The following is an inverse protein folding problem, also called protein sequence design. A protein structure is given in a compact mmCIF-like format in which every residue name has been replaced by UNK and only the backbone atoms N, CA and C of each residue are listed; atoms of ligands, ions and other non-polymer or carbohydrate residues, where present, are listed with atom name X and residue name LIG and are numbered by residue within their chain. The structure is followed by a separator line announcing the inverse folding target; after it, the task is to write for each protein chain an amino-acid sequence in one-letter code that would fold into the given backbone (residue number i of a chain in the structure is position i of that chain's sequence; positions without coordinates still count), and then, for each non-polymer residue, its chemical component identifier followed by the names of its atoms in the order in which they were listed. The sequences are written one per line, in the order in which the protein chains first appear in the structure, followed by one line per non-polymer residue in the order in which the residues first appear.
data_IF_531182833537
#
_entry.id   IF_531182833537
#
_cell.length_a   1.000
_cell.length_b   1.000
_cell.length_c   1.000
_cell.angle_alpha   90.00
_cell.angle_beta   90.00
_cell.angle_gamma   90.00
#
_symmetry.space_group_name_H-M   'P 1'
#
loop_
_entity.id
_entity.type
_entity.pdbx_description
1 polymer ?
#
# COMPACT_ATOMS: atom_id res chain seq x y z
N UNK A 1 -33.27 -30.64 30.41
CA UNK A 1 -34.42 -29.89 29.34
C UNK A 1 -33.20 -28.50 29.80
N UNK A 2 -32.39 -28.43 28.88
CA UNK A 2 -32.12 -27.35 27.39
C UNK A 2 -32.20 -26.14 27.89
N UNK A 3 -30.65 -25.37 27.61
CA UNK A 3 -29.91 -24.45 26.93
C UNK A 3 -30.88 -23.03 26.79
N UNK A 4 -30.09 -22.63 27.44
CA UNK A 4 -29.80 -20.83 26.61
C UNK A 4 -28.54 -20.63 26.77
N UNK A 5 -27.71 -21.12 25.63
CA UNK A 5 -26.57 -20.46 24.91
C UNK A 5 -26.90 -20.09 23.56
N UNK A 6 -26.16 -19.38 23.02
CA UNK A 6 -26.78 -18.86 21.52
C UNK A 6 -27.45 -17.69 21.13
N UNK A 7 -27.25 -16.48 20.62
CA UNK A 7 -26.18 -16.51 19.49
C UNK A 7 -25.90 -14.76 19.55
N UNK A 8 -24.87 -14.54 19.84
CA UNK A 8 -24.52 -13.07 18.96
C UNK A 8 -23.83 -13.21 17.67
N UNK A 9 -24.86 -13.03 16.62
CA UNK A 9 -24.81 -12.92 15.54
C UNK A 9 -23.63 -11.93 15.24
N UNK A 10 -21.81 -12.35 14.91
CA UNK A 10 -21.33 -12.19 14.35
C UNK A 10 -21.31 -11.20 13.00
N UNK A 11 -21.61 -9.89 12.66
CA UNK A 11 -22.11 -9.15 11.56
C UNK A 11 -20.94 -8.62 10.83
N UNK A 12 -20.01 -9.87 10.67
CA UNK A 12 -19.12 -9.37 9.49
C UNK A 12 -19.52 -9.03 8.23
N UNK A 13 -19.65 -7.73 7.91
CA UNK A 13 -19.82 -6.54 6.43
C UNK A 13 -18.46 -7.65 5.28
N UNK A 14 -18.44 -8.75 4.91
CA UNK A 14 -17.63 -9.40 3.97
C UNK A 14 -18.05 -8.47 3.15
N UNK A 15 -16.93 -6.83 2.85
CA UNK A 15 -17.28 -6.29 1.41
C UNK A 15 -16.43 -7.25 0.82
N UNK A 16 -17.37 -8.21 -0.72
CA UNK A 16 -17.40 -8.95 -1.05
C UNK A 16 -15.66 -8.73 -2.50
N UNK A 17 -14.47 -8.36 -1.81
CA UNK A 17 -13.57 -8.18 -2.79
C UNK A 17 -12.83 -9.18 -2.69
N UNK A 18 -12.42 -9.40 -4.24
CA UNK A 18 -11.17 -10.46 -4.32
C UNK A 18 -10.07 -10.43 -3.63
N UNK A 19 -9.72 -9.16 -2.99
CA UNK A 19 -8.70 -8.53 -2.84
C UNK A 19 -8.79 -8.36 -1.64
N UNK A 20 -7.53 -9.30 -0.51
CA UNK A 20 -6.80 -9.09 0.77
C UNK A 20 -5.77 -8.14 1.07
N UNK A 21 -6.23 -8.00 1.64
CA UNK A 21 -4.86 -6.54 2.14
C UNK A 21 -4.40 -7.30 3.76
N UNK A 22 -3.19 -7.53 3.88
CA UNK A 22 -2.05 -7.67 4.82
C UNK A 22 -0.63 -7.09 5.22
N UNK A 23 -0.36 -7.35 5.99
CA UNK A 23 0.96 -6.81 6.29
C UNK A 23 1.74 -7.44 5.74
N UNK A 24 2.94 -6.89 5.07
CA UNK A 24 4.28 -7.54 4.47
C UNK A 24 4.94 -7.93 5.94
N UNK A 25 5.68 -9.19 5.70
CA UNK A 25 6.48 -10.13 6.62
C UNK A 25 8.07 -9.98 5.90
N UNK A 26 8.95 -9.55 7.06
CA UNK A 26 10.57 -10.10 6.30
C UNK A 26 10.77 -11.25 5.70
N UNK A 27 10.22 -11.23 4.91
CA UNK A 27 10.61 -13.11 4.58
C UNK A 27 11.19 -12.89 2.76
N UNK A 28 11.98 -13.92 2.16
CA UNK A 28 12.78 -13.48 1.10
C UNK A 28 11.68 -13.25 -0.05
N UNK A 29 10.24 -14.20 0.12
CA UNK A 29 9.39 -14.25 -0.78
C UNK A 29 8.44 -12.73 -1.33
N UNK A 30 8.22 -11.75 0.30
CA UNK A 30 7.60 -10.58 0.50
C UNK A 30 8.73 -9.46 -0.28
N UNK A 31 9.77 -9.34 0.40
CA UNK A 31 11.02 -8.88 -0.10
C UNK A 31 11.01 -8.86 -1.71
N UNK A 32 11.52 -9.81 -2.46
CA UNK A 32 11.69 -10.12 -3.81
C UNK A 32 10.14 -9.56 -4.69
N UNK A 33 9.58 -10.08 -4.23
CA UNK A 33 7.80 -9.44 -4.89
C UNK A 33 7.58 -7.98 -4.56
N UNK A 34 8.35 -7.32 -3.51
CA UNK A 34 8.28 -5.56 -3.55
C UNK A 34 9.43 -4.92 -4.73
N UNK A 35 10.34 -5.51 -4.37
CA UNK A 35 11.58 -5.14 -5.53
C UNK A 35 11.21 -5.67 -6.73
N UNK A 36 10.68 -6.77 -7.12
CA UNK A 36 10.02 -6.90 -8.63
C UNK A 36 9.10 -6.14 -9.17
N UNK A 37 8.71 -5.38 -8.20
CA UNK A 37 6.75 -4.88 -8.45
C UNK A 37 7.83 -3.51 -8.79
N UNK A 38 8.23 -2.91 -7.72
CA UNK A 38 9.50 -1.89 -8.40
C UNK A 38 9.80 -1.80 -9.42
N UNK A 39 10.86 -2.59 -10.36
CA UNK A 39 11.67 -2.79 -11.00
C UNK A 39 10.80 -2.98 -12.39
N UNK A 40 9.32 -3.35 -12.07
CA UNK A 40 8.07 -3.62 -13.27
C UNK A 40 7.40 -2.71 -13.80
N UNK A 41 7.78 -1.50 -12.56
CA UNK A 41 6.84 -0.45 -12.81
C UNK A 41 7.71 0.60 -13.92
N UNK A 42 9.04 0.05 -14.36
CA UNK A 42 9.69 1.31 -14.52
C UNK A 42 9.39 1.21 -16.16
N UNK A 43 9.32 -0.27 -16.87
CA UNK A 43 9.08 0.08 -18.17
C UNK A 43 6.99 0.82 -18.66
N UNK A 44 6.71 0.43 -17.44
CA UNK A 44 5.67 1.33 -17.64
C UNK A 44 5.58 2.89 -17.60
N UNK A 45 6.01 3.30 -16.62
CA UNK A 45 6.56 4.60 -16.14
C UNK A 45 7.26 5.21 -17.71
N UNK A 46 8.29 4.71 -18.27
CA UNK A 46 8.70 4.95 -19.64
C UNK A 46 7.90 5.03 -20.85
N UNK A 47 6.61 4.07 -20.83
CA UNK A 47 5.81 4.04 -21.81
C UNK A 47 5.28 5.06 -21.96
N UNK A 48 4.84 5.89 -20.81
CA UNK A 48 3.76 6.68 -20.74
C UNK A 48 4.59 7.80 -20.69
N UNK A 49 6.25 8.13 -20.75
CA UNK A 49 6.73 9.26 -20.68
C UNK A 49 6.73 9.82 -19.05
N UNK A 50 6.56 9.16 -18.09
CA UNK A 50 7.19 9.30 -16.96
C UNK A 50 8.01 8.58 -16.17
N UNK A 51 9.26 8.24 -16.99
CA UNK A 51 10.52 8.14 -16.67
C UNK A 51 10.92 8.63 -15.96
N UNK A 52 11.09 9.75 -15.48
CA UNK A 52 12.05 11.15 -14.88
C UNK A 52 11.48 10.62 -13.10
N UNK A 53 10.42 10.39 -13.16
CA UNK A 53 9.18 9.96 -11.67
C UNK A 53 10.56 9.27 -10.78
N UNK A 54 11.40 8.45 -11.73
CA UNK A 54 12.20 7.15 -10.57
C UNK A 54 13.14 7.12 -11.34
N UNK A 55 13.19 7.82 -12.67
CA UNK A 55 14.68 6.94 -13.98
C UNK A 55 14.39 5.30 -14.23
N UNK A 56 15.66 5.32 -15.02
CA UNK A 56 15.86 4.07 -15.63
C UNK A 56 16.47 2.81 -14.92
N UNK A 57 17.24 2.70 -14.23
CA UNK A 57 17.90 1.68 -13.56
C UNK A 57 17.22 0.73 -12.42
N UNK A 58 16.91 -0.49 -12.73
CA UNK A 58 16.13 -1.45 -11.99
C UNK A 58 16.58 -0.97 -10.44
N UNK A 59 15.41 -0.75 -9.39
CA UNK A 59 15.55 -0.46 -7.95
C UNK A 59 15.92 -1.78 -7.46
N UNK A 60 16.27 -2.95 -7.52
CA UNK A 60 16.74 -4.10 -7.42
C UNK A 60 18.26 -4.21 -7.72
N UNK A 61 18.67 -3.20 -8.37
CA UNK A 61 20.23 -2.53 -8.58
C UNK A 61 20.80 -1.77 -8.33
N UNK A 62 19.78 -0.83 -7.29
CA UNK A 62 20.11 0.51 -7.09
C UNK A 62 20.46 0.37 -5.79
N UNK A 63 22.38 0.32 -5.61
CA UNK A 63 23.02 0.50 -4.33
C UNK A 63 22.44 -0.59 -3.21
N UNK A 64 22.13 0.33 -2.22
CA UNK A 64 21.53 -0.36 -1.39
C UNK A 64 20.28 -0.50 -0.91
N UNK A 65 19.19 0.18 -2.03
CA UNK A 65 17.62 -0.39 -1.94
C UNK A 65 17.22 -1.61 -1.54
N UNK A 66 17.80 -2.59 -1.96
CA UNK A 66 17.46 -3.69 -1.72
C UNK A 66 17.65 -4.36 -0.17
N UNK A 67 18.21 -3.56 0.33
CA UNK A 67 19.00 -3.83 1.66
C UNK A 67 18.08 -3.31 2.40
N UNK A 68 17.98 -1.60 2.14
CA UNK A 68 16.88 -1.27 2.88
C UNK A 68 15.77 -1.05 3.16
N UNK A 69 15.34 -2.00 2.14
CA UNK A 69 13.70 -2.50 1.19
C UNK A 69 13.57 -3.61 2.69
N UNK A 70 14.73 -4.94 2.60
CA UNK A 70 15.09 -5.37 3.90
C UNK A 70 14.71 -5.04 4.73
N UNK A 71 15.58 -4.13 5.44
CA UNK A 71 15.21 -3.07 6.60
C UNK A 71 13.93 -2.19 7.28
N UNK A 72 13.76 -1.94 5.91
CA UNK A 72 11.91 -1.43 6.24
C UNK A 72 11.00 -2.38 6.31
N UNK A 73 10.90 -3.45 5.86
CA UNK A 73 10.19 -4.52 6.28
C UNK A 73 10.14 -5.14 7.60
N UNK A 74 11.47 -5.43 8.23
CA UNK A 74 12.01 -5.67 9.89
C UNK A 74 11.44 -4.63 10.83
N UNK A 75 11.34 -3.33 10.38
CA UNK A 75 11.12 -1.69 10.86
C UNK A 75 9.37 -2.29 11.36
N UNK A 76 9.09 -2.22 9.75
CA UNK A 76 7.10 -2.43 9.72
C UNK A 76 6.60 -3.70 10.59
N UNK A 77 7.29 -4.70 10.69
CA UNK A 77 6.77 -5.79 11.91
C UNK A 77 6.92 -6.00 12.82
N UNK A 78 8.61 -5.02 13.39
CA UNK A 78 8.56 -4.99 14.55
C UNK A 78 7.57 -3.80 15.56
N UNK A 79 7.22 -2.86 14.36
CA UNK A 79 6.61 -1.90 15.01
C UNK A 79 4.85 -2.42 14.59
N UNK A 80 4.80 -3.04 14.15
CA UNK A 80 3.49 -4.10 14.45
C UNK A 80 3.25 -4.70 15.35
N UNK A 81 3.98 -5.71 15.61
CA UNK A 81 4.37 -6.47 17.06
C UNK A 81 4.33 -5.45 18.20
N UNK A 82 5.28 -4.60 18.54
CA UNK A 82 5.50 -3.86 19.20
C UNK A 82 4.80 -2.84 19.70
N UNK A 83 4.67 -2.07 18.67
CA UNK A 83 3.92 -0.44 18.79
C UNK A 83 4.75 0.10 18.72
N UNK A 84 5.93 0.01 18.25
CA UNK A 84 7.40 1.13 19.25
C UNK A 84 7.83 1.23 17.64
N UNK A 85 8.11 2.62 16.92
CA UNK A 85 8.68 2.82 15.69
C UNK A 85 9.80 3.36 15.68
N UNK A 86 11.15 2.87 15.46
CA UNK A 86 12.37 3.50 14.72
C UNK A 86 12.24 4.33 13.46
N UNK A 87 11.47 4.28 12.77
CA UNK A 87 11.03 4.60 11.38
C UNK A 87 10.33 5.21 11.22
N UNK A 88 9.75 6.46 11.66
CA UNK A 88 8.27 7.41 11.79
C UNK A 88 7.38 6.93 11.43
N UNK A 89 6.48 5.35 12.09
CA UNK A 89 5.38 5.07 12.13
C UNK A 89 5.12 4.11 10.54
N UNK A 90 6.23 3.41 10.30
CA UNK A 90 6.53 2.89 8.78
C UNK A 90 5.35 1.66 8.74
N UNK A 91 4.69 0.95 7.75
CA UNK A 91 4.25 0.24 7.96
C UNK A 91 3.84 -0.78 5.98
N UNK A 92 4.04 -1.37 5.95
CA UNK A 92 4.06 -1.94 4.75
C UNK A 92 2.53 -3.08 4.48
N UNK A 93 2.01 -3.03 4.01
CA UNK A 93 1.05 -3.98 3.34
C UNK A 93 0.94 -4.40 1.93
N UNK A 94 0.90 -5.86 1.62
CA UNK A 94 0.44 -6.25 0.37
C UNK A 94 -0.87 -6.36 0.02
N UNK A 95 -0.80 -6.06 -1.19
CA UNK A 95 -2.52 -6.57 -1.58
C UNK A 95 -2.09 -7.81 -2.14
N UNK A 96 -3.40 -8.75 -2.07
CA UNK A 96 -3.15 -9.91 -2.85
C UNK A 96 -4.73 -10.35 -3.10
N UNK A 97 -4.84 -11.39 -4.18
CA UNK A 97 -6.02 -11.79 -4.53
C UNK A 97 -5.87 -12.99 -4.46
N UNK A 98 -6.83 -14.21 -4.70
CA UNK A 98 -7.20 -15.50 -4.32
C UNK A 98 -6.78 -15.77 -5.93
N UNK A 99 -6.16 -17.09 -5.84
CA UNK A 99 -5.26 -17.01 -7.15
C UNK A 99 -6.00 -18.68 -7.47
N UNK A 100 -6.78 -19.02 -8.26
CA UNK A 100 -6.91 -20.53 -8.80
C UNK A 100 -6.40 -20.62 -9.87
N UNK A 101 -6.02 -22.20 -9.85
CA UNK A 101 -4.75 -22.72 -11.03
C UNK A 101 -5.02 -22.63 -12.35
N UNK A 102 -6.77 -22.77 -12.38
CA UNK A 102 -7.72 -22.64 -14.14
C UNK A 102 -7.33 -22.01 -14.56
N UNK A 103 -6.99 -20.77 -13.77
CA UNK A 103 -6.53 -19.98 -15.15
C UNK A 103 -4.97 -19.74 -15.85
N UNK A 104 -5.59 -20.55 -16.94
CA UNK A 104 -4.38 -21.42 -17.30
C UNK A 104 -3.36 -20.30 -18.43
N UNK A 105 -3.48 -19.32 -18.46
CA UNK A 105 -2.61 -18.47 -19.19
C UNK A 105 -1.27 -18.15 -18.48
N UNK A 106 -0.54 -18.16 -17.29
CA UNK A 106 0.38 -17.40 -16.89
C UNK A 106 1.21 -18.28 -15.74
N UNK A 107 2.29 -19.50 -16.09
CA UNK A 107 2.47 -20.28 -15.29
C UNK A 107 4.32 -20.12 -15.08
N UNK A 108 4.93 -18.92 -15.42
CA UNK A 108 5.91 -19.29 -15.46
C UNK A 108 6.35 -18.09 -14.18
N UNK A 109 6.16 -17.13 -14.35
CA UNK A 109 6.90 -15.84 -13.38
C UNK A 109 5.97 -15.57 -12.21
N UNK A 110 4.55 -15.96 -12.41
CA UNK A 110 3.68 -15.91 -11.22
C UNK A 110 4.08 -16.56 -9.93
N UNK A 111 4.23 -17.60 -10.04
CA UNK A 111 4.45 -18.86 -9.50
C UNK A 111 5.46 -18.33 -8.25
N UNK A 112 6.62 -17.54 -8.35
CA UNK A 112 7.45 -17.76 -7.34
C UNK A 112 6.86 -16.36 -6.46
N UNK A 113 5.50 -15.58 -6.36
CA UNK A 113 5.52 -15.11 -5.12
C UNK A 113 3.96 -15.37 -4.40
N UNK A 114 3.72 -16.73 -5.30
CA UNK A 114 2.29 -17.13 -4.96
C UNK A 114 2.13 -17.69 -3.13
N UNK A 115 1.74 -17.04 -2.78
CA UNK A 115 1.61 -17.24 -0.86
C UNK A 115 0.62 -18.55 -0.52
N UNK A 116 0.74 -19.57 -0.32
CA UNK A 116 0.25 -20.64 0.31
C UNK A 116 -0.33 -20.57 1.21
N UNK A 117 -1.55 -20.89 1.83
CA UNK A 117 -1.98 -20.62 3.25
C UNK A 117 -2.32 -22.22 3.93
N UNK A 118 -2.37 -22.46 4.33
CA UNK A 118 -2.82 -23.73 5.96
C UNK A 118 -3.42 -24.33 5.36
N UNK A 119 -4.86 -23.84 5.21
CA UNK A 119 -6.05 -24.14 4.54
C UNK A 119 -5.65 -24.48 2.82
N UNK A 120 -4.72 -24.48 2.25
CA UNK A 120 -4.35 -24.76 0.76
C UNK A 120 -5.03 -23.68 -0.28
N UNK A 121 -5.51 -22.38 0.44
CA UNK A 121 -5.98 -21.16 -0.17
C UNK A 121 -4.84 -20.92 -0.98
N UNK A 122 -4.52 -20.43 -2.29
CA UNK A 122 -3.75 -19.60 -3.32
C UNK A 122 -4.00 -18.51 -3.07
N UNK A 123 -2.81 -17.05 -2.97
CA UNK A 123 -3.35 -15.99 -2.71
C UNK A 123 -1.76 -15.19 -4.08
N UNK A 124 -2.32 -14.43 -4.59
CA UNK A 124 -1.00 -14.18 -6.00
C UNK A 124 -1.30 -12.73 -5.28
N UNK A 125 -0.12 -12.07 -4.93
CA UNK A 125 0.60 -10.78 -4.86
C UNK A 125 -0.06 -10.38 -5.98
N UNK A 126 -0.60 -8.71 -5.78
CA UNK A 126 -0.88 -7.59 -7.10
C UNK A 126 -0.48 -6.29 -6.68
N UNK A 127 -0.09 -6.17 -5.55
CA UNK A 127 0.31 -4.48 -5.48
C UNK A 127 0.68 -4.76 -3.98
N UNK A 128 1.47 -3.35 -3.57
CA UNK A 128 1.67 -3.41 -2.53
C UNK A 128 1.65 -1.42 -1.97
N UNK A 129 1.68 -1.10 -0.79
CA UNK A 129 1.90 -0.08 -0.50
C UNK A 129 2.46 0.11 0.68
N UNK A 130 3.45 1.36 1.13
CA UNK A 130 4.12 2.31 1.95
C UNK A 130 2.89 3.18 3.27
N UNK A 131 3.54 3.13 4.13
CA UNK A 131 2.50 4.43 4.56
C UNK A 131 3.33 4.48 6.07
N UNK A 132 3.16 5.59 6.51
CA UNK A 132 3.91 6.17 7.66
C UNK A 132 2.62 6.85 8.68
N UNK A 133 2.74 6.78 9.92
CA UNK A 133 1.82 7.61 10.74
C UNK A 133 2.20 8.90 11.29
N UNK A 134 1.69 9.56 11.02
CA UNK A 134 1.69 10.89 11.43
C UNK A 134 2.68 11.41 11.16
N UNK A 135 3.86 11.18 9.88
CA UNK A 135 4.81 11.70 9.57
C UNK A 135 4.33 11.84 7.76
N UNK A 136 4.79 13.35 7.39
CA UNK A 136 5.36 13.87 6.21
C UNK A 136 6.85 13.66 5.48
N UNK A 137 7.06 13.59 4.57
CA UNK A 137 8.58 14.09 4.25
C UNK A 137 9.16 14.92 3.99
N UNK A 138 10.02 15.38 4.14
CA UNK A 138 10.72 16.86 4.40
C UNK A 138 10.37 17.57 3.46
N UNK A 139 10.34 17.49 2.09
CA UNK A 139 10.00 18.06 1.08
C UNK A 139 8.48 18.64 0.87
N UNK A 140 7.92 17.93 1.86
CA UNK A 140 5.76 18.59 1.83
C UNK A 140 6.49 19.32 3.11
N UNK A 141 6.83 19.38 4.21
CA UNK A 141 6.99 20.05 5.34
C UNK A 141 7.77 21.33 5.20
N UNK A 142 8.30 21.42 3.84
CA UNK A 142 8.98 22.84 3.26
C UNK A 142 7.63 23.27 2.54
N UNK A 143 7.29 23.11 2.15
CA UNK A 143 6.32 23.54 1.47
C UNK A 143 4.74 24.49 2.55
N UNK A 144 5.56 25.55 2.81
CA UNK A 144 4.35 26.35 3.60
C UNK A 144 3.17 26.70 3.49
N UNK A 145 2.80 26.82 2.02
CA UNK A 145 1.29 26.80 1.20
C UNK A 145 0.67 25.92 1.65
N UNK A 146 1.12 25.05 2.23
CA UNK A 146 0.34 23.41 2.43
C UNK A 146 -0.57 23.32 3.64
N UNK A 147 -1.65 23.33 3.56
CA UNK A 147 -2.21 23.32 5.28
C UNK A 147 -1.99 21.90 5.90
N UNK A 148 -0.44 21.83 6.54
CA UNK A 148 0.13 20.88 7.32
C UNK A 148 -0.97 20.82 8.03
N UNK A 149 -0.36 18.91 8.59
CA UNK A 149 -1.42 18.46 9.68
C UNK A 149 -0.53 18.87 11.05
N UNK A 150 -1.35 19.64 11.94
CA UNK A 150 -1.07 19.83 13.38
C UNK A 150 -1.11 19.29 14.09
N UNK A 151 -0.02 18.23 14.43
CA UNK A 151 -0.17 17.38 15.52
C UNK A 151 -0.11 18.08 16.74
N UNK A 152 -1.32 18.25 17.31
CA UNK A 152 -0.76 19.25 18.91
C UNK A 152 -1.07 17.82 19.81
N UNK A 153 -0.15 17.71 20.39
CA UNK A 153 0.14 17.24 21.39
C UNK A 153 -1.03 16.88 22.75
N UNK A 154 -2.25 17.55 22.42
CA UNK A 154 -3.14 17.16 23.22
C UNK A 154 -4.55 16.89 22.11
N UNK A 155 -4.52 15.62 22.59
CA UNK A 155 -5.45 14.79 22.47
C UNK A 155 -6.72 15.06 21.24
N UNK A 156 -6.78 16.34 21.05
CA UNK A 156 -8.48 16.65 20.25
C UNK A 156 -8.24 16.49 18.88
N UNK A 157 -7.19 16.09 18.14
CA UNK A 157 -6.95 16.03 16.27
C UNK A 157 -6.38 13.97 16.60
N UNK A 158 -7.19 13.55 15.90
CA UNK A 158 -6.66 12.26 15.43
C UNK A 158 -5.60 12.13 14.35
N UNK A 159 -5.13 11.43 14.57
CA UNK A 159 -3.66 11.12 13.85
C UNK A 159 -3.58 11.08 12.17
N UNK A 160 -2.72 10.72 11.70
CA UNK A 160 -2.86 10.94 10.37
C UNK A 160 -2.40 9.68 9.40
N UNK A 161 -2.31 9.36 8.41
CA UNK A 161 -1.90 8.52 7.94
C UNK A 161 -1.39 9.00 6.26
N UNK A 162 -0.15 9.02 6.29
CA UNK A 162 0.66 9.44 4.55
C UNK A 162 0.94 8.02 3.72
N UNK A 163 0.59 7.99 2.57
CA UNK A 163 1.05 6.85 1.55
C UNK A 163 1.64 7.09 0.94
N UNK A 164 2.89 6.56 1.21
CA UNK A 164 4.27 7.03 0.54
C UNK A 164 4.46 6.51 -0.39
N UNK A 165 4.30 5.30 -0.76
CA UNK A 165 4.57 4.48 -2.19
C UNK A 165 3.28 3.59 -1.96
N UNK A 166 2.83 3.58 -3.25
CA UNK A 166 1.17 2.32 -3.99
C UNK A 166 2.01 2.15 -5.06
N UNK A 167 2.52 0.56 -5.54
CA UNK A 167 2.46 0.06 -6.68
C UNK A 167 1.35 -1.04 -6.88
N UNK A 168 0.74 -1.19 -7.71
CA UNK A 168 0.07 -2.63 -8.68
C UNK A 168 0.68 -2.96 -9.78
N UNK A 169 1.40 -4.78 -9.44
CA UNK A 169 1.85 -5.55 -10.68
C UNK A 169 1.40 -5.46 -11.71
N UNK A 170 1.81 -5.00 -12.73
CA UNK A 170 0.89 -5.05 -14.34
C UNK A 170 1.12 -6.18 -14.36
N UNK A 171 2.30 -6.71 -14.38
CA UNK A 171 2.49 -7.95 -14.88
C UNK A 171 1.49 -8.95 -14.89
N UNK A 172 0.96 -9.02 -13.65
CA UNK A 172 -0.18 -10.07 -13.61
C UNK A 172 -1.47 -9.50 -14.42
N UNK A 173 -1.40 -8.50 -14.99
CA UNK A 173 -2.54 -8.60 -16.04
C UNK A 173 -3.45 -7.53 -15.63
N UNK A 174 -5.04 -8.82 -15.73
CA UNK A 174 -6.12 -8.73 -15.41
C UNK A 174 -6.28 -8.28 -13.57
N UNK A 175 -5.78 -9.53 -13.54
CA UNK A 175 -5.53 -9.74 -12.24
C UNK A 175 -5.35 -8.63 -11.08
N UNK A 176 -4.28 -7.66 -11.38
CA UNK A 176 -4.34 -6.94 -10.57
C UNK A 176 -5.38 -5.19 -10.78
N UNK A 177 -6.16 -5.80 -12.06
CA UNK A 177 -7.57 -4.54 -11.71
C UNK A 177 -8.41 -4.46 -10.68
N UNK A 178 -8.03 -2.97 -10.27
CA UNK A 178 -8.96 -2.50 -8.25
C UNK A 178 -8.25 -3.04 -7.71
N UNK A 179 -6.64 -3.25 -7.79
CA UNK A 179 -5.75 -3.25 -6.54
C UNK A 179 -5.55 -1.96 -6.20
N UNK A 180 -5.27 -0.78 -6.82
CA UNK A 180 -5.20 0.05 -6.09
C UNK A 180 -6.06 0.97 -5.31
N UNK A 181 -7.37 0.67 -5.74
CA UNK A 181 -8.65 0.95 -5.03
C UNK A 181 -8.29 -0.01 -3.98
N UNK A 182 -8.50 -1.46 -4.13
CA UNK A 182 -8.50 -2.36 -2.46
C UNK A 182 -7.11 -1.15 -1.57
N UNK A 183 -6.50 -1.08 -2.33
CA UNK A 183 -4.92 -0.21 -1.58
C UNK A 183 -5.44 0.93 -0.67
N UNK A 184 -6.13 1.70 -1.31
CA UNK A 184 -6.60 2.95 -0.79
C UNK A 184 -7.75 2.67 0.25
N UNK A 185 -8.74 1.84 -0.02
CA UNK A 185 -9.64 1.92 1.09
C UNK A 185 -9.32 0.95 2.01
N UNK A 186 -8.73 0.04 2.15
CA UNK A 186 -7.57 -1.11 3.48
C UNK A 186 -6.33 0.17 4.02
N UNK A 187 -6.35 1.08 3.21
CA UNK A 187 -5.28 1.98 3.83
C UNK A 187 -6.34 2.70 5.01
N UNK A 188 -7.67 3.70 4.57
CA UNK A 188 -8.31 4.01 5.47
C UNK A 188 -8.82 3.43 6.40
N UNK A 189 -9.30 1.62 6.37
CA UNK A 189 -9.84 1.10 6.97
C UNK A 189 -8.99 0.98 7.99
N UNK A 190 -7.19 0.99 7.62
CA UNK A 190 -6.16 0.85 8.99
C UNK A 190 -6.19 1.87 9.57
N UNK A 191 -6.18 3.32 9.12
CA UNK A 191 -6.33 4.29 9.77
C UNK A 191 -7.22 4.53 10.33
N UNK A 192 -8.70 4.73 10.17
CA UNK A 192 -9.64 4.32 11.30
C UNK A 192 -9.75 3.58 12.50
N UNK A 193 -9.19 2.38 12.10
CA UNK A 193 -8.98 1.15 13.38
C UNK A 193 -7.60 2.16 14.25
N UNK A 194 -6.81 2.87 13.65
CA UNK A 194 -6.18 3.62 14.43
C UNK A 194 -6.35 4.67 15.22
N UNK A 195 -7.81 5.22 14.87
CA UNK A 195 -8.15 6.26 15.37
C UNK A 195 -7.83 7.99 14.58
N UNK A 196 -7.58 7.32 13.28
CA UNK A 196 -6.59 8.70 12.69
C UNK A 196 -8.37 9.15 11.85
N UNK A 197 -7.80 10.27 11.63
CA UNK A 197 -8.59 11.13 11.11
C UNK A 197 -8.13 12.03 9.67
N UNK A 198 -7.31 11.58 9.09
CA UNK A 198 -6.85 12.08 8.22
C UNK A 198 -5.97 11.03 7.31
N UNK A 199 -6.16 10.97 5.66
CA UNK A 199 -5.38 10.25 5.00
C UNK A 199 -4.16 11.05 4.18
N UNK A 200 -3.38 11.43 3.93
CA UNK A 200 -2.55 12.52 3.05
C UNK A 200 -1.65 11.00 2.19
N UNK A 201 -1.22 12.10 0.83
CA UNK A 201 -0.55 11.33 -0.64
C UNK A 201 -0.17 12.36 -1.57
N UNK A 202 0.99 12.40 -2.02
CA UNK A 202 2.08 13.29 -3.07
C UNK A 202 2.11 12.54 -3.56
N UNK A 203 1.75 13.23 -4.97
CA UNK A 203 1.98 12.54 -6.18
C UNK A 203 2.42 13.31 -7.30
N UNK A 204 3.28 12.47 -8.14
CA UNK A 204 4.36 13.07 -8.89
C UNK A 204 3.68 13.82 -10.14
N UNK A 205 3.28 15.06 -10.70
CA UNK A 205 2.84 16.02 -11.61
C UNK A 205 2.37 15.90 -12.77
N UNK A 206 3.47 15.10 -13.40
CA UNK A 206 4.02 15.00 -14.80
C UNK A 206 2.60 14.11 -15.39
N UNK A 207 3.31 13.29 -16.78
CA UNK A 207 2.33 12.98 -17.68
C UNK A 207 0.54 13.49 -17.70
N UNK A 208 0.38 14.63 -17.61
CA UNK A 208 -1.06 15.57 -17.60
C UNK A 208 -1.37 15.49 -16.52
N UNK A 209 -0.80 15.37 -15.26
CA UNK A 209 -1.77 14.57 -13.74
C UNK A 209 -1.93 13.35 -13.69
N UNK A 210 -2.26 12.62 -14.18
CA UNK A 210 -3.44 11.65 -14.67
C UNK A 210 -3.25 10.78 -13.15
N UNK A 211 -2.24 10.86 -12.82
CA UNK A 211 -2.01 9.61 -11.32
C UNK A 211 -2.82 11.01 -10.25
N UNK A 212 -3.07 11.85 -10.61
CA UNK A 212 -3.34 13.14 -9.34
C UNK A 212 -5.12 12.91 -9.52
N UNK A 213 -5.57 12.57 -11.20
CA UNK A 213 -6.94 12.90 -11.45
C UNK A 213 -7.30 11.19 -10.29
N UNK A 214 -6.50 10.19 -11.03
CA UNK A 214 -6.74 8.83 -10.22
C UNK A 214 -6.68 9.26 -8.71
N UNK A 215 -6.30 9.57 -8.19
CA UNK A 215 -6.52 10.15 -6.37
C UNK A 215 -7.61 10.98 -6.25
N UNK A 216 -7.47 11.45 -7.00
CA UNK A 216 -9.02 12.57 -7.39
C UNK A 216 -9.65 11.48 -7.10
N UNK A 217 -10.69 11.09 -8.46
CA UNK A 217 -11.56 10.08 -8.50
C UNK A 217 -12.05 9.34 -7.12
N UNK A 218 -11.32 8.96 -7.10
CA UNK A 218 -11.41 8.03 -5.24
C UNK A 218 -11.44 9.02 -4.30
N UNK A 219 -10.89 10.06 -4.50
CA UNK A 219 -11.66 10.90 -2.79
C UNK A 219 -12.47 11.51 -3.04
N UNK A 220 -12.88 12.04 -4.19
CA UNK A 220 -14.40 12.60 -4.37
C UNK A 220 -15.66 11.93 -3.83
N UNK A 221 -15.13 10.87 -4.09
CA UNK A 221 -16.30 9.79 -3.68
C UNK A 221 -16.21 9.42 -2.38
N UNK A 222 -15.25 9.85 -1.59
CA UNK A 222 -14.77 9.49 0.07
C UNK A 222 -14.24 10.74 0.50
N UNK A 223 -14.90 11.88 0.83
CA UNK A 223 -14.09 12.87 1.34
C UNK A 223 -12.87 12.53 2.77
N UNK A 224 -12.21 12.41 2.29
CA UNK A 224 -10.36 12.61 3.06
C UNK A 224 -9.17 12.32 2.77
N UNK A 225 -8.71 13.37 1.51
CA UNK A 225 -8.18 13.49 0.81
C UNK A 225 -7.37 14.95 0.68
N UNK A 226 -6.36 15.54 1.55
CA UNK A 226 -5.78 16.49 1.21
C UNK A 226 -4.35 16.38 0.26
N UNK A 227 -4.09 17.79 -0.48
CA UNK A 227 -3.39 17.47 -1.26
C UNK A 227 -1.80 17.87 -1.07
N UNK A 228 -1.12 17.44 -1.57
CA UNK A 228 0.37 17.96 -1.76
C UNK A 228 1.02 18.02 -3.29
N UNK A 229 1.33 18.91 -4.06
CA UNK A 229 1.47 18.56 -5.71
C UNK A 229 3.07 19.27 -5.19
N UNK A 230 4.55 18.62 -5.31
CA UNK A 230 5.43 19.78 -5.67
C UNK A 230 5.86 18.88 -7.20
N UNK A 231 6.40 19.95 -7.62
CA UNK A 231 7.38 19.68 -8.77
C UNK A 231 8.63 19.67 -8.69
N UNK A 232 9.32 18.52 -9.01
CA UNK A 232 10.42 18.81 -10.65
C UNK A 232 10.26 17.92 -11.53
#
# INVERSE_FOLDING_TARGET
MSQASTIVSEMTTHSNSPFHLRPAKPTPTDHAFILSAFDSSLPLLASIGSHEQWGSTPFSQRGDFPQETLKELDQSEEYRLTGKSNMDGLRIFIVEREYHHDNEDHTGSLSSHLRVTSDGQCFLPVGFAYVRENWVPKYVKSQHHLPMPIIHSSTEIGGFLYLEVMITDSRVGRLCRGAGAALIRGMREYAQGRGMKAQWVDGWAGNERKLIRFVLFLSSLLLFFKRLSCWC
#
